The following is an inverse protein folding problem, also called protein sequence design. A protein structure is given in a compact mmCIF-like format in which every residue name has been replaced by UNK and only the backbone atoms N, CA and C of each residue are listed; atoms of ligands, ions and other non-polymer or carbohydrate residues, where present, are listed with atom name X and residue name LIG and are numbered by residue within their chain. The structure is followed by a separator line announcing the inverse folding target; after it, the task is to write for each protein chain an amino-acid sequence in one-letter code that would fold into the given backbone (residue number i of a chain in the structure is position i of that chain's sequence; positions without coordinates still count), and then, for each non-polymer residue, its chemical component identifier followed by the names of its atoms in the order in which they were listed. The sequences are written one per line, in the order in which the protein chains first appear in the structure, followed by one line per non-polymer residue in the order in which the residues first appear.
data_IF_788984660199
#
_entry.id   IF_788984660199
#
_cell.length_a   1.000
_cell.length_b   1.000
_cell.length_c   1.000
_cell.angle_alpha   90.00
_cell.angle_beta   90.00
_cell.angle_gamma   90.00
#
_symmetry.space_group_name_H-M   'P 1'
#
loop_
_entity.id
_entity.type
_entity.pdbx_description
1 polymer ?
#
# COMPACT_ATOMS: atom_id res chain seq x y z
N UNK A 1 -14.16 -13.58 34.07
CA UNK A 1 -14.61 -14.55 33.03
C UNK A 1 -15.41 -13.58 31.62
N UNK A 2 -16.28 -12.74 31.95
CA UNK A 2 -16.98 -12.12 31.21
C UNK A 2 -15.86 -10.71 30.12
N UNK A 3 -14.82 -10.27 30.28
CA UNK A 3 -14.00 -9.74 30.08
C UNK A 3 -13.11 -9.96 29.08
N UNK A 4 -12.73 -11.53 29.07
CA UNK A 4 -11.91 -11.88 28.22
C UNK A 4 -12.46 -12.50 27.15
N UNK A 5 -13.70 -12.95 27.70
CA UNK A 5 -14.68 -13.13 26.01
C UNK A 5 -15.21 -12.26 25.24
N UNK A 6 -15.69 -10.98 25.82
CA UNK A 6 -15.69 -9.73 25.33
C UNK A 6 -14.40 -9.31 24.48
N UNK A 7 -13.50 -9.54 25.01
CA UNK A 7 -12.13 -9.39 23.72
C UNK A 7 -11.54 -10.28 22.71
N UNK A 8 -11.99 -11.40 23.11
CA UNK A 8 -11.99 -12.27 21.89
C UNK A 8 -13.09 -12.43 21.16
N UNK A 9 -14.35 -11.94 21.08
CA UNK A 9 -15.32 -11.68 20.49
C UNK A 9 -14.32 -10.63 19.26
N UNK A 10 -14.64 -9.22 20.01
CA UNK A 10 -13.85 -8.37 19.45
C UNK A 10 -12.41 -8.29 18.39
N UNK A 11 -12.05 -8.98 19.33
CA UNK A 11 -10.48 -9.52 18.16
C UNK A 11 -10.93 -10.52 16.86
N UNK A 12 -11.78 -11.34 17.64
CA UNK A 12 -12.22 -12.29 16.20
C UNK A 12 -13.03 -11.58 15.10
N UNK A 13 -13.87 -10.64 15.36
CA UNK A 13 -14.39 -10.01 14.77
C UNK A 13 -13.71 -8.95 13.88
N UNK A 14 -12.47 -8.03 14.60
CA UNK A 14 -11.81 -7.40 13.70
C UNK A 14 -10.84 -7.70 12.82
N UNK A 15 -10.32 -9.58 13.44
CA UNK A 15 -9.96 -9.89 12.67
C UNK A 15 -10.31 -10.38 11.12
N UNK A 16 -11.81 -10.94 11.29
CA UNK A 16 -12.41 -11.17 10.02
C UNK A 16 -12.86 -10.11 9.40
N UNK A 17 -13.28 -9.03 9.98
CA UNK A 17 -12.91 -7.50 8.74
C UNK A 17 -11.81 -7.27 8.07
N UNK A 18 -10.70 -7.74 9.08
CA UNK A 18 -9.19 -6.78 8.08
C UNK A 18 -8.82 -8.16 7.25
N UNK A 19 -9.21 -9.88 7.45
CA UNK A 19 -9.41 -10.57 5.73
C UNK A 19 -10.06 -10.17 4.90
N UNK A 20 -11.23 -10.06 5.45
CA UNK A 20 -12.00 -9.77 3.81
C UNK A 20 -12.05 -8.61 3.51
N UNK A 21 -11.24 -7.27 3.86
CA UNK A 21 -10.74 -6.25 3.06
C UNK A 21 -9.47 -6.25 3.12
N UNK A 22 -8.56 -7.36 3.64
CA UNK A 22 -7.26 -7.64 2.97
C UNK A 22 -7.57 -8.36 0.88
N UNK A 23 -8.30 -9.25 1.44
CA UNK A 23 -9.24 -9.80 0.42
C UNK A 23 -9.25 -9.56 -0.87
N UNK A 24 -10.28 -8.13 -0.38
CA UNK A 24 -10.90 -7.04 -1.49
C UNK A 24 -10.16 -6.30 -1.69
N UNK A 25 -9.63 -6.03 -0.85
CA UNK A 25 -7.77 -5.14 -1.94
C UNK A 25 -7.11 -5.77 -2.98
N UNK A 26 -6.58 -7.00 -2.49
CA UNK A 26 -6.22 -8.21 -3.34
C UNK A 26 -6.98 -7.87 -4.75
N UNK A 27 -8.01 -8.45 -4.51
CA UNK A 27 -8.54 -8.44 -5.51
C UNK A 27 -8.97 -7.27 -6.94
N UNK A 28 -9.42 -6.09 -6.25
CA UNK A 28 -9.27 -4.69 -6.27
C UNK A 28 -7.74 -4.64 -7.46
N UNK A 29 -6.29 -4.78 -6.69
CA UNK A 29 -5.13 -4.84 -7.06
C UNK A 29 -5.03 -5.27 -8.29
N UNK A 30 -4.95 -7.15 -8.40
CA UNK A 30 -5.23 -7.82 -9.09
C UNK A 30 -6.00 -7.32 -10.90
N UNK A 31 -7.31 -6.89 -10.42
CA UNK A 31 -8.52 -6.49 -11.28
C UNK A 31 -7.67 -5.17 -12.26
N UNK A 32 -7.31 -4.12 -11.43
CA UNK A 32 -6.24 -3.04 -11.52
C UNK A 32 -5.37 -3.53 -12.60
N UNK A 33 -4.64 -4.21 -12.28
CA UNK A 33 -3.27 -4.43 -12.82
C UNK A 33 -3.80 -5.81 -14.31
N UNK A 34 -4.58 -6.23 -13.98
CA UNK A 34 -5.07 -6.84 -15.76
C UNK A 34 -6.00 -5.81 -16.18
N UNK A 35 -6.62 -4.36 -15.80
CA UNK A 35 -7.13 -3.57 -16.72
C UNK A 35 -5.78 -2.61 -17.37
N UNK A 36 -4.91 -2.49 -16.35
CA UNK A 36 -3.31 -1.89 -17.46
C UNK A 36 -2.86 -2.53 -18.11
N UNK A 37 -2.18 -4.03 -17.94
CA UNK A 37 -2.00 -5.48 -19.24
C UNK A 37 -3.36 -5.03 -20.21
N UNK A 38 -4.35 -5.22 -20.48
CA UNK A 38 -4.79 -5.10 -21.70
C UNK A 38 -5.31 -3.49 -22.38
N UNK A 39 -4.92 -2.82 -21.31
CA UNK A 39 -4.85 -1.34 -22.01
C UNK A 39 -3.59 -1.27 -22.80
N UNK A 40 -2.26 -1.46 -21.89
CA UNK A 40 -0.90 -1.83 -22.73
C UNK A 40 -0.72 -2.81 -23.59
N UNK A 41 -1.94 -3.84 -24.24
CA UNK A 41 -2.09 -4.51 -25.32
C UNK A 41 -2.41 -3.98 -26.44
N UNK A 42 -3.83 -3.41 -26.19
CA UNK A 42 -4.32 -2.31 -26.90
C UNK A 42 -3.18 -0.94 -27.63
N UNK A 43 -2.81 -0.08 -26.71
CA UNK A 43 -1.87 0.69 -27.21
C UNK A 43 -1.07 0.31 -27.85
N UNK A 44 -0.04 -1.22 -27.83
CA UNK A 44 0.29 -1.49 -28.48
C UNK A 44 0.71 -2.09 -29.60
N UNK A 45 -1.04 -3.33 -29.82
CA UNK A 45 -1.68 -2.99 -31.52
C UNK A 45 -1.80 -2.07 -32.02
N UNK A 46 -2.32 -0.74 -31.87
CA UNK A 46 -2.51 0.29 -31.99
C UNK A 46 -1.73 1.08 -33.06
N UNK A 47 -0.35 1.10 -31.90
CA UNK A 47 0.92 1.29 -32.50
C UNK A 47 1.52 0.81 -33.54
N UNK A 48 1.37 -0.42 -33.68
CA UNK A 48 1.73 -1.62 -34.81
C UNK A 48 1.01 -1.19 -35.76
N UNK A 49 -0.20 -1.20 -35.49
CA UNK A 49 -1.36 -0.98 -37.00
C UNK A 49 -1.17 0.98 -38.01
N UNK A 50 -1.16 1.67 -36.60
CA UNK A 50 -0.47 2.99 -36.82
C UNK A 50 0.93 2.77 -37.75
N UNK A 51 1.87 2.27 -37.23
CA UNK A 51 2.97 1.84 -38.13
C UNK A 51 2.96 1.49 -39.92
N UNK A 52 2.10 0.43 -39.67
CA UNK A 52 1.46 -0.15 -40.91
C UNK A 52 0.85 0.57 -42.01
N UNK A 53 0.41 1.11 -41.81
CA UNK A 53 -0.56 2.58 -42.09
C UNK A 53 0.48 3.19 -42.77
N UNK A 54 1.35 3.77 -41.81
CA UNK A 54 2.55 4.78 -42.49
C UNK A 54 3.38 4.19 -43.51
N UNK A 55 3.25 2.68 -43.66
CA UNK A 55 4.56 2.22 -44.69
C UNK A 55 3.82 1.97 -45.94
N UNK A 56 2.25 1.63 -45.91
CA UNK A 56 1.20 1.88 -46.68
C UNK A 56 1.04 2.94 -47.47
N UNK A 57 0.53 4.05 -46.95
CA UNK A 57 1.11 5.71 -47.58
C UNK A 57 2.03 5.84 -48.14
N UNK A 58 3.41 5.74 -47.86
CA UNK A 58 4.49 5.50 -48.23
C UNK A 58 4.72 4.38 -49.88
N UNK A 59 4.44 3.22 -49.46
CA UNK A 59 3.80 2.91 -50.60
C UNK A 59 3.19 3.37 -51.94
N UNK A 60 1.99 4.08 -51.47
CA UNK A 60 1.19 4.57 -52.29
C UNK A 60 2.20 5.80 -52.82
N UNK A 61 2.91 6.41 -52.27
CA UNK A 61 3.66 7.98 -52.80
C UNK A 61 4.43 7.35 -53.57
N UNK A 62 5.15 5.91 -53.33
CA UNK A 62 6.34 5.58 -53.68
C UNK A 62 6.17 5.19 -55.23
N UNK A 63 4.40 4.32 -55.57
CA UNK A 63 4.11 3.76 -57.05
C UNK A 63 3.61 5.49 -57.69
N UNK A 64 2.81 6.18 -57.12
CA UNK A 64 2.67 7.26 -57.94
C UNK A 64 4.13 7.92 -58.67
N UNK A 65 5.06 7.83 -57.55
CA UNK A 65 6.12 8.47 -58.31
C UNK A 65 7.14 8.20 -59.06
N UNK A 66 6.75 6.37 -59.36
CA UNK A 66 7.40 5.31 -59.69
C UNK A 66 8.75 4.88 -59.03
N UNK A 67 8.96 4.93 -57.97
CA UNK A 67 10.46 5.03 -57.03
C UNK A 67 10.12 3.11 -56.94
N UNK A 68 10.61 2.59 -57.68
CA UNK A 68 10.55 0.95 -57.53
C UNK A 68 11.91 0.76 -56.49
N UNK A 69 13.17 1.38 -56.78
CA UNK A 69 13.85 0.70 -55.84
C UNK A 69 14.95 1.58 -54.96
N UNK A 70 15.24 1.84 -53.82
CA UNK A 70 16.13 2.75 -53.04
C UNK A 70 16.93 3.63 -53.55
N UNK A 71 16.51 5.00 -53.39
CA UNK A 71 17.05 6.11 -53.65
C UNK A 71 17.81 6.64 -52.89
N UNK A 72 17.63 6.51 -51.70
CA UNK A 72 18.71 6.92 -50.93
C UNK A 72 19.54 5.49 -49.94
N UNK A 73 20.76 6.42 -49.90
CA UNK A 73 21.96 5.59 -49.62
C UNK A 73 22.13 4.74 -48.06
N UNK A 74 21.83 5.94 -47.43
CA UNK A 74 21.72 6.17 -45.95
C UNK A 74 20.34 6.12 -44.92
N UNK A 75 20.18 4.49 -44.17
CA UNK A 75 19.06 4.52 -43.52
C UNK A 75 18.69 5.74 -42.41
N UNK A 76 19.67 6.50 -41.94
CA UNK A 76 19.57 7.63 -40.94
C UNK A 76 19.18 8.61 -41.44
N UNK A 77 18.75 8.66 -42.72
CA UNK A 77 17.86 10.03 -43.09
C UNK A 77 16.61 9.82 -43.65
N UNK A 78 15.69 8.46 -43.53
CA UNK A 78 14.71 7.93 -43.18
C UNK A 78 13.84 8.82 -42.31
N UNK A 79 12.90 9.55 -42.76
CA UNK A 79 11.36 10.02 -41.27
C UNK A 79 10.18 9.65 -42.10
N UNK A 80 9.42 9.92 -41.86
CA UNK A 80 7.79 9.75 -42.56
C UNK A 80 7.58 10.27 -43.56
N UNK A 81 8.12 11.61 -43.92
CA UNK A 81 8.17 12.16 -45.18
C UNK A 81 9.02 11.57 -46.19
N UNK A 82 9.88 11.22 -45.74
CA UNK A 82 11.39 10.59 -46.63
C UNK A 82 10.64 8.87 -47.03
N UNK A 83 9.70 8.33 -46.57
CA UNK A 83 9.74 6.95 -46.19
C UNK A 83 9.75 6.45 -48.02
N UNK A 84 9.08 6.75 -48.45
CA UNK A 84 8.29 6.56 -49.99
C UNK A 84 9.54 6.11 -50.60
N UNK A 85 10.98 7.02 -50.69
CA UNK A 85 12.00 7.19 -51.42
C UNK A 85 13.05 5.45 -51.09
N UNK A 86 12.76 4.73 -49.95
CA UNK A 86 13.33 3.17 -49.86
C UNK A 86 12.23 2.82 -51.23
N UNK A 87 11.67 3.21 -51.71
CA UNK A 87 11.37 2.52 -53.22
C UNK A 87 9.91 1.29 -52.85
N UNK A 88 8.90 0.76 -53.74
CA UNK A 88 7.83 -0.09 -53.55
C UNK A 88 8.58 -1.63 -53.03
N UNK A 89 9.40 -1.92 -53.84
CA UNK A 89 9.85 -3.39 -53.19
C UNK A 89 10.23 -3.34 -51.76
N UNK A 90 10.72 -2.61 -51.31
CA UNK A 90 11.39 -2.66 -49.94
C UNK A 90 9.90 -2.28 -48.90
N UNK A 91 9.32 -1.27 -49.09
CA UNK A 91 8.28 -0.73 -48.31
C UNK A 91 6.92 -2.25 -48.84
N UNK A 92 6.90 -2.94 -49.11
CA UNK A 92 5.97 -4.10 -49.58
C UNK A 92 6.47 -5.08 -48.88
N UNK A 93 7.49 -5.26 -48.71
CA UNK A 93 8.39 -5.85 -47.53
C UNK A 93 8.57 -5.90 -46.22
N UNK A 94 8.63 -4.61 -45.76
CA UNK A 94 8.58 -4.18 -44.64
C UNK A 94 6.95 -4.38 -43.98
N UNK A 95 5.99 -4.13 -45.03
CA UNK A 95 4.52 -4.45 -44.23
C UNK A 95 4.51 -5.95 -44.44
N UNK A 96 4.80 -6.82 -45.43
CA UNK A 96 4.78 -7.94 -44.88
C UNK A 96 5.43 -8.63 -43.37
N UNK A 97 6.50 -7.96 -43.15
CA UNK A 97 7.14 -8.25 -42.12
C UNK A 97 6.64 -7.58 -41.10
N UNK A 98 6.25 -6.15 -40.62
CA UNK A 98 5.73 -5.95 -39.93
C UNK A 98 4.44 -6.38 -39.49
N UNK A 99 3.58 -6.71 -40.25
CA UNK A 99 2.03 -7.48 -40.30
C UNK A 99 2.44 -9.08 -39.36
N UNK A 100 3.49 -9.77 -39.36
CA UNK A 100 4.32 -10.97 -38.81
C UNK A 100 4.90 -10.84 -37.38
N UNK A 101 5.77 -9.29 -37.11
CA UNK A 101 5.96 -9.17 -36.07
C UNK A 101 5.50 -9.60 -34.83
N UNK A 102 6.09 -10.36 -33.87
CA UNK A 102 5.27 -9.59 -32.51
C UNK A 102 4.62 -8.86 -31.85
N UNK A 103 4.21 -8.43 -31.43
CA UNK A 103 3.71 -6.96 -29.99
C UNK A 103 5.14 -6.75 -29.59
N UNK A 104 5.56 -5.69 -29.57
CA UNK A 104 6.73 -4.93 -29.05
C UNK A 104 6.16 -4.45 -27.54
N UNK A 105 6.20 -4.62 -26.23
CA UNK A 105 5.90 -3.82 -25.14
C UNK A 105 6.95 -3.11 -24.66
N UNK A 106 6.35 -2.17 -23.55
CA UNK A 106 7.63 -1.11 -23.05
C UNK A 106 7.78 -2.55 -21.26
N UNK A 107 8.86 -1.34 -21.10
CA UNK A 107 9.02 -1.93 -19.72
C UNK A 107 8.35 -2.09 -18.54
N UNK A 108 7.29 -0.87 -19.10
CA UNK A 108 6.60 -0.61 -17.74
C UNK A 108 4.96 -2.09 -17.87
N UNK A 109 5.15 -2.71 -18.63
CA UNK A 109 3.94 -3.70 -19.38
C UNK A 109 4.87 -5.01 -18.68
N UNK A 110 6.17 -5.24 -18.94
CA UNK A 110 6.56 -6.70 -17.77
C UNK A 110 6.35 -6.45 -16.43
N UNK A 111 6.56 -5.09 -15.99
CA UNK A 111 6.46 -5.00 -14.71
C UNK A 111 5.35 -5.12 -14.46
N UNK A 112 3.97 -4.17 -14.71
CA UNK A 112 3.00 -4.68 -14.62
C UNK A 112 2.60 -6.13 -14.36
N UNK A 113 2.56 -6.80 -15.45
CA UNK A 113 2.96 -8.47 -15.47
C UNK A 113 3.16 -9.40 -14.09
N UNK A 114 4.55 -8.35 -13.73
CA UNK A 114 5.25 -9.30 -12.70
C UNK A 114 4.73 -9.19 -11.64
N UNK A 115 3.87 -7.44 -11.33
CA UNK A 115 3.53 -7.46 -10.05
C UNK A 115 2.05 -8.29 -9.92
N UNK A 116 1.71 -8.29 -11.37
CA UNK A 116 0.52 -9.34 -11.14
C UNK A 116 0.61 -11.14 -10.96
N UNK A 117 1.91 -11.54 -11.39
CA UNK A 117 2.37 -13.11 -10.97
C UNK A 117 2.56 -12.88 -9.14
N UNK A 118 2.78 -12.03 -8.52
CA UNK A 118 3.09 -11.74 -7.33
C UNK A 118 1.93 -11.23 -6.59
N UNK A 119 0.93 -10.88 -6.78
CA UNK A 119 -0.06 -10.80 -6.46
C UNK A 119 -1.22 -12.49 -6.49
N UNK A 120 -0.84 -12.96 -7.46
CA UNK A 120 -1.36 -14.36 -7.76
C UNK A 120 -0.88 -15.11 -6.99
N UNK A 121 0.39 -15.23 -6.60
CA UNK A 121 1.00 -15.94 -5.93
C UNK A 121 0.90 -15.55 -4.16
N UNK A 122 0.68 -14.73 -4.28
CA UNK A 122 -0.05 -14.29 -2.48
C UNK A 122 -1.25 -14.93 -1.85
N UNK A 123 -0.74 -15.83 -1.43
CA UNK A 123 -1.51 -17.01 -0.17
C UNK A 123 -2.27 -16.37 1.21
N UNK A 124 -3.40 -15.47 0.96
CA UNK A 124 -3.65 -14.60 1.86
C UNK A 124 -4.11 -15.74 3.47
N UNK A 125 -4.81 -17.18 3.05
CA UNK A 125 -5.53 -17.91 4.18
C UNK A 125 -3.70 -18.70 4.70
N UNK A 126 -2.93 -18.43 4.14
CA UNK A 126 -1.56 -18.41 5.47
C UNK A 126 -0.77 -17.56 6.17
N UNK A 127 -1.73 -16.34 6.05
CA UNK A 127 -1.07 -15.10 6.70
C UNK A 127 -1.60 -15.60 7.88
N UNK A 128 -0.79 -14.85 9.18
CA UNK A 128 -1.53 -15.23 10.71
C UNK A 128 -1.60 -13.92 11.08
N UNK A 129 -2.60 -13.47 10.52
CA UNK A 129 -3.55 -12.06 10.97
C UNK A 129 -3.87 -12.17 11.98
N UNK A 130 -3.44 -11.15 12.90
CA UNK A 130 -4.16 -10.14 14.24
C UNK A 130 -3.95 -9.03 14.02
N UNK A 131 -4.90 -8.33 14.85
CA UNK A 131 -5.70 -6.84 14.78
C UNK A 131 -3.91 -6.76 15.76
N UNK A 132 -4.09 -6.86 16.84
CA UNK A 132 -2.94 -6.88 17.98
C UNK A 132 -1.84 -7.68 18.34
N UNK A 133 -0.83 -7.22 18.96
CA UNK A 133 0.17 -8.38 19.95
C UNK A 133 0.33 -7.80 20.74
N UNK A 134 -0.19 -8.66 21.85
CA UNK A 134 0.13 -8.28 23.19
C UNK A 134 2.22 -7.89 23.37
N UNK A 135 2.40 -6.29 24.05
CA UNK A 135 3.96 -6.46 24.39
C UNK A 135 3.82 -7.06 25.20
N UNK A 136 2.74 -7.12 26.37
CA UNK A 136 2.80 -7.67 27.43
C UNK A 136 1.80 -8.51 27.75
N UNK A 137 1.63 -9.79 28.27
CA UNK A 137 0.13 -10.18 28.82
C UNK A 137 -0.37 -9.17 29.66
N UNK A 138 -1.35 -9.16 30.09
CA UNK A 138 -2.34 -8.65 31.32
C UNK A 138 -2.21 -10.17 32.45
N UNK A 139 -0.97 -9.40 33.38
CA UNK A 139 -0.97 -10.17 34.95
C UNK A 139 -1.71 -9.78 35.58
N UNK A 140 -2.07 -10.64 36.58
CA UNK A 140 -3.14 -10.36 37.65
C UNK A 140 -2.36 -9.53 38.72
N UNK A 141 -2.83 -7.97 39.01
CA UNK A 141 -1.88 -7.29 40.14
C UNK A 141 -1.97 -8.17 41.24
N UNK A 142 -0.89 -8.66 41.61
CA UNK A 142 -0.03 -9.97 42.90
C UNK A 142 -0.28 -8.92 43.92
N UNK A 143 0.08 -7.68 43.92
CA UNK A 143 -0.24 -6.76 44.71
C UNK A 143 -0.98 -5.97 45.07
N UNK A 144 -1.99 -5.00 46.14
CA UNK A 144 -2.83 -4.15 46.04
C UNK A 144 -1.80 -2.89 46.04
N UNK A 145 -2.05 -1.93 44.92
CA UNK A 145 -1.28 -1.06 44.94
C UNK A 145 -1.42 0.17 45.83
N UNK A 146 -2.56 0.11 46.59
CA UNK A 146 -3.17 1.40 47.15
C UNK A 146 -4.25 0.39 48.66
N UNK A 147 -4.98 1.12 49.32
CA UNK A 147 -4.13 1.73 50.50
C UNK A 147 -2.51 1.32 51.15
N UNK A 148 -1.55 1.56 51.08
CA UNK A 148 -0.69 1.16 51.71
C UNK A 148 -0.92 1.20 53.56
N UNK A 149 -1.59 0.39 54.55
CA UNK A 149 -2.20 0.71 55.43
C UNK A 149 -0.82 0.85 56.54
N UNK A 150 -0.13 0.55 55.92
CA UNK A 150 1.25 1.15 57.01
C UNK A 150 1.28 2.31 56.89
N UNK A 151 1.58 3.14 55.77
CA UNK A 151 1.55 4.51 55.47
C UNK A 151 0.33 5.41 55.94
N UNK A 152 -1.08 5.37 55.96
CA UNK A 152 -1.84 5.73 56.05
C UNK A 152 -1.79 5.57 57.62
N UNK A 153 -1.49 4.92 58.12
CA UNK A 153 -1.59 4.53 59.76
C UNK A 153 -0.67 5.50 60.87
N UNK A 154 0.39 5.78 60.00
CA UNK A 154 1.75 6.64 60.33
C UNK A 154 1.15 7.99 60.19
N UNK A 155 0.25 8.36 58.82
CA UNK A 155 -0.20 9.22 58.99
C UNK A 155 -1.60 9.98 59.62
N UNK A 156 -2.32 9.09 60.57
CA UNK A 156 -3.46 8.81 61.27
C UNK A 156 -2.40 9.61 62.48
N UNK A 157 -1.72 8.90 62.91
CA UNK A 157 -0.89 9.31 64.38
C UNK A 157 -0.29 10.51 64.19
N UNK A 158 0.20 10.82 63.03
CA UNK A 158 0.78 12.15 63.06
C UNK A 158 -0.40 13.33 63.07
N UNK A 159 -1.22 13.46 62.36
CA UNK A 159 -2.39 14.39 62.36
C UNK A 159 -3.02 14.26 63.50
N UNK A 160 -3.27 12.96 64.27
CA UNK A 160 -3.66 13.70 65.34
C UNK A 160 -2.95 13.39 66.59
N UNK A 161 -1.72 13.09 66.82
CA UNK A 161 -0.87 14.13 67.67
C UNK A 161 -0.89 15.70 67.30
N UNK A 162 -0.91 15.99 66.33
CA UNK A 162 -0.64 17.36 66.24
C UNK A 162 -1.97 18.26 66.84
N UNK A 163 -3.02 17.06 66.18
CA UNK A 163 -4.10 18.26 67.48
C UNK A 163 -4.12 17.65 68.33
N UNK A 164 -4.02 16.65 69.49
CA UNK A 164 -4.11 16.41 70.29
C UNK A 164 -3.05 17.62 71.51
N UNK A 165 -2.04 17.85 70.86
CA UNK A 165 -0.61 19.09 71.22
C UNK A 165 -1.62 20.30 71.03
N UNK A 166 -1.77 20.69 69.79
CA UNK A 166 -2.94 22.04 69.61
C UNK A 166 -3.80 22.08 70.82
N UNK A 167 -4.50 21.07 71.15
CA UNK A 167 -5.76 21.42 72.30
C UNK A 167 -5.07 21.51 73.26
N UNK A 168 -4.38 20.96 73.67
CA UNK A 168 -3.38 20.67 75.39
C UNK A 168 -2.67 22.46 75.44
N UNK A 169 -2.19 22.38 74.29
CA UNK A 169 -1.37 24.13 74.36
C UNK A 169 -2.29 24.91 74.46
N UNK A 170 -3.65 24.89 73.54
CA UNK A 170 -4.76 26.55 73.59
C UNK A 170 -5.15 26.26 74.77
N UNK A 171 -5.39 24.68 75.24
CA UNK A 171 -6.13 24.68 77.18
C UNK A 171 -5.16 25.38 78.22
N UNK A 172 -4.18 25.03 77.73
CA UNK A 172 -2.85 25.58 78.84
C UNK A 172 -2.46 26.63 78.47
N UNK A 173 -2.80 27.89 77.76
CA UNK A 173 -2.77 28.87 77.40
C UNK A 173 -3.91 30.03 78.24
N UNK A 174 -5.29 29.12 77.70
CA UNK A 174 -6.28 30.01 77.88
C UNK A 174 -6.83 29.71 79.45
N UNK A 175 -6.37 28.77 80.47
CA UNK A 175 -6.03 28.74 81.56
C UNK A 175 -5.39 29.80 82.52
N UNK A 176 -3.84 29.69 82.04
CA UNK A 176 -3.06 30.77 82.17
C UNK A 176 -3.26 31.94 82.50
N UNK A 177 -4.32 32.61 80.89
CA UNK A 177 -4.89 33.47 80.84
C UNK A 177 -5.77 34.13 81.98
N UNK A 178 -6.50 33.14 82.20
CA UNK A 178 -7.93 33.30 83.08
C UNK A 178 -7.25 33.53 84.59
N UNK A 179 -6.12 33.31 84.85
CA UNK A 179 -5.05 33.04 86.03
C UNK A 179 -4.80 34.35 86.55
N UNK A 180 -4.42 35.21 85.58
CA UNK A 180 -4.21 36.80 86.09
C UNK A 180 -5.40 37.50 86.41
#
# INVERSE_FOLDING_TARGET
MKLAQYIQQVDDKVNQELEKDLKDNIALGRKNLQDSLRTQEVVAQEQKDLRIRQIQEALQYANQAQVTKPQIQQTQDVTQDTMFLLGSEALESMIKHEATRPLVFSSSYYQTRQNLLDIDNLDVDKLDIHAYRYVMKPTLPIRRDSPKKVITLILAVLLGGMVGVGIVLGRNALRNYNAK
#
